data_IF_884529930866
#
_entry.id   IF_884529930866
#
_cell.length_a   1.000
_cell.length_b   1.000
_cell.length_c   1.000
_cell.angle_alpha   90.00
_cell.angle_beta   90.00
_cell.angle_gamma   90.00
#
_symmetry.space_group_name_H-M   'P 1'
#
loop_
_entity.id
_entity.type
_entity.pdbx_description
1 polymer ?
#
# COMPACT_ATOMS: atom_id res chain seq x y z
N UNK A 1 -21.85 -22.16 7.66
CA UNK A 1 -20.60 -21.85 8.18
C UNK A 1 -19.75 -21.08 7.36
N UNK A 2 -19.90 -19.86 7.78
CA UNK A 2 -19.13 -18.49 6.90
C UNK A 2 -17.13 -19.21 6.59
N UNK A 3 -17.14 -19.19 5.10
CA UNK A 3 -15.87 -19.87 4.74
C UNK A 3 -14.61 -19.70 5.51
N UNK A 4 -13.63 -20.41 5.52
CA UNK A 4 -12.27 -19.94 6.68
C UNK A 4 -11.59 -18.27 5.48
N UNK A 5 -12.58 -18.15 4.37
CA UNK A 5 -12.22 -16.67 3.80
C UNK A 5 -12.75 -15.83 4.21
N UNK A 6 -14.10 -15.82 4.86
CA UNK A 6 -14.52 -14.58 5.61
C UNK A 6 -14.38 -14.39 6.55
N UNK A 7 -13.59 -15.49 7.75
CA UNK A 7 -12.97 -15.07 8.66
C UNK A 7 -12.10 -14.17 8.95
N UNK A 8 -11.56 -13.88 7.72
CA UNK A 8 -9.71 -13.56 7.86
C UNK A 8 -10.15 -11.83 7.00
N UNK A 9 -11.05 -11.43 7.00
CA UNK A 9 -11.36 -10.35 6.12
C UNK A 9 -11.09 -9.35 6.88
N UNK A 10 -11.46 -9.01 8.46
CA UNK A 10 -11.66 -8.04 9.34
C UNK A 10 -10.07 -8.51 10.02
N UNK A 11 -9.40 -8.88 9.81
CA UNK A 11 -7.56 -9.10 10.70
C UNK A 11 -6.69 -8.09 9.86
N UNK A 12 -6.10 -6.93 10.58
CA UNK A 12 -5.00 -6.02 10.01
C UNK A 12 -3.33 -6.96 10.63
N UNK A 13 -2.53 -7.66 9.78
CA UNK A 13 -1.28 -8.26 10.48
C UNK A 13 -0.30 -6.82 10.01
N UNK A 14 0.37 -7.00 10.71
CA UNK A 14 1.57 -5.92 10.70
C UNK A 14 2.89 -6.71 10.70
N UNK A 15 3.73 -6.22 9.90
CA UNK A 15 5.67 -6.82 9.86
C UNK A 15 6.05 -6.21 10.66
N UNK A 16 6.51 -6.84 12.02
CA UNK A 16 7.39 -6.37 13.19
C UNK A 16 8.93 -6.34 12.81
N UNK A 17 9.68 -4.91 12.49
CA UNK A 17 10.70 -4.90 12.08
C UNK A 17 11.85 -5.68 12.78
N UNK A 18 11.00 -5.31 14.40
CA UNK A 18 12.56 -5.39 15.20
C UNK A 18 12.26 -6.99 15.69
N UNK A 19 11.10 -7.68 15.80
CA UNK A 19 11.10 -9.03 15.90
C UNK A 19 11.34 -9.91 14.36
N UNK A 20 11.53 -9.24 13.14
CA UNK A 20 11.48 -9.98 12.52
C UNK A 20 9.94 -10.69 11.91
N UNK A 21 9.19 -10.50 12.10
CA UNK A 21 7.50 -11.86 12.64
C UNK A 21 6.39 -11.11 12.07
N UNK A 22 5.69 -11.24 11.38
CA UNK A 22 4.20 -10.86 11.55
C UNK A 22 3.47 -10.95 12.75
N UNK A 23 2.80 -9.78 12.75
CA UNK A 23 2.17 -9.63 14.24
C UNK A 23 0.78 -8.91 14.08
N UNK A 24 -0.13 -9.61 15.27
CA UNK A 24 -1.81 -8.75 14.65
C UNK A 24 -1.14 -7.46 15.27
N UNK A 25 -1.89 -6.55 14.70
CA UNK A 25 -2.35 -4.81 14.78
C UNK A 25 -3.19 -4.84 15.02
N UNK A 26 -4.00 -5.01 14.63
CA UNK A 26 -5.84 -5.25 15.10
C UNK A 26 -6.76 -5.81 14.40
N UNK A 27 -7.98 -6.07 14.92
CA UNK A 27 -8.90 -6.50 13.87
C UNK A 27 -9.63 -5.21 13.49
N UNK A 28 -10.27 -5.35 12.19
CA UNK A 28 -10.65 -4.08 11.76
C UNK A 28 -12.48 -4.54 11.94
N UNK A 29 -13.13 -3.28 12.10
CA UNK A 29 -14.26 -3.26 12.44
C UNK A 29 -15.34 -3.02 11.29
N UNK A 30 -14.88 -3.61 10.13
CA UNK A 30 -15.39 -3.94 8.56
C UNK A 30 -14.90 -4.89 8.07
N UNK A 31 -15.75 -5.19 7.17
CA UNK A 31 -15.35 -6.15 5.84
C UNK A 31 -14.65 -5.43 4.53
N UNK A 32 -14.48 -4.73 4.98
CA UNK A 32 -13.55 -3.75 3.60
C UNK A 32 -12.02 -4.59 3.67
N UNK A 33 -11.74 -4.43 1.95
CA UNK A 33 -10.77 -5.20 1.36
C UNK A 33 -10.02 -4.49 1.04
N UNK A 34 -8.19 -4.29 1.13
CA UNK A 34 -7.07 -3.90 0.81
C UNK A 34 -7.96 -3.79 -1.19
N UNK A 35 -7.83 -3.22 -1.31
CA UNK A 35 -8.02 -3.19 -3.54
C UNK A 35 -7.15 -4.01 -3.65
N UNK A 36 -5.54 -3.67 -3.69
CA UNK A 36 -4.35 -4.50 -3.89
C UNK A 36 -3.39 -5.15 -2.76
N UNK A 37 -2.62 -5.66 -3.18
CA UNK A 37 -1.46 -5.86 -1.72
C UNK A 37 -0.84 -4.75 -1.36
N UNK A 38 -0.61 -4.72 -0.01
CA UNK A 38 -0.48 -3.86 0.93
C UNK A 38 0.88 -4.25 1.28
N UNK A 39 1.64 -2.60 1.27
CA UNK A 39 3.00 -3.02 2.04
C UNK A 39 3.89 -1.70 2.43
N UNK A 40 5.22 -1.67 2.38
CA UNK A 40 5.85 -0.50 2.37
C UNK A 40 7.45 -0.79 1.78
N UNK A 41 7.87 0.12 1.46
CA UNK A 41 9.20 0.00 1.18
C UNK A 41 10.65 -0.07 2.27
N UNK A 42 10.90 -0.67 2.30
CA UNK A 42 12.02 -1.00 3.34
C UNK A 42 13.35 0.28 3.34
N UNK A 43 13.63 0.65 4.41
CA UNK A 43 15.05 1.74 4.11
C UNK A 43 14.43 3.08 4.22
N UNK A 44 12.91 3.16 4.05
CA UNK A 44 12.36 4.37 3.61
C UNK A 44 11.61 4.87 5.38
N UNK A 45 11.87 6.57 5.30
CA UNK A 45 11.35 6.79 6.20
C UNK A 45 10.93 8.03 5.81
N UNK A 46 9.41 8.13 6.31
CA UNK A 46 8.14 9.37 5.81
C UNK A 46 8.41 10.13 7.11
N UNK A 47 7.44 11.74 6.78
CA UNK A 47 7.62 12.62 8.01
C UNK A 47 6.67 11.96 9.09
N UNK A 48 5.66 10.87 9.22
CA UNK A 48 5.37 10.73 10.10
C UNK A 48 6.23 9.51 11.57
N UNK A 49 7.09 9.40 10.74
CA UNK A 49 8.40 8.21 11.32
C UNK A 49 8.03 6.61 11.07
N UNK A 50 7.51 6.65 9.81
CA UNK A 50 6.77 4.90 9.19
C UNK A 50 7.76 4.95 8.23
N UNK A 51 7.90 3.70 7.80
CA UNK A 51 8.47 3.36 6.07
C UNK A 51 7.36 4.32 5.31
N UNK A 52 7.67 4.81 4.34
CA UNK A 52 6.95 4.66 2.95
C UNK A 52 5.74 3.80 2.43
N UNK A 53 4.60 3.71 2.61
CA UNK A 53 3.07 2.53 2.28
C UNK A 53 3.53 2.56 0.79
N UNK A 54 3.17 1.13 0.35
CA UNK A 54 3.16 0.75 -1.20
C UNK A 54 1.89 -0.05 -1.42
N UNK A 55 1.09 0.27 -2.17
CA UNK A 55 -0.08 -0.80 -3.34
C UNK A 55 0.73 -1.56 -4.22
N UNK A 56 0.48 -2.78 -4.32
CA UNK A 56 1.18 -3.75 -5.61
C UNK A 56 -0.21 -3.79 -6.34
N UNK A 57 -0.55 -3.69 -7.64
CA UNK A 57 -1.25 -4.15 -8.40
C UNK A 57 -1.13 -5.64 -8.56
N UNK A 58 -1.72 -6.42 -8.23
CA UNK A 58 -1.45 -7.86 -8.24
C UNK A 58 -2.70 -9.05 -8.83
N UNK A 59 -2.42 -9.55 -9.79
CA UNK A 59 -3.91 -10.93 -10.34
C UNK A 59 -3.95 -11.84 -9.08
N UNK A 60 -2.89 -11.64 -8.85
CA UNK A 60 -3.44 -13.11 -7.31
C UNK A 60 -2.70 -12.39 -6.34
N UNK A 61 -3.17 -12.05 -4.75
CA UNK A 61 -2.70 -11.63 -3.75
C UNK A 61 -0.85 -12.83 -3.33
N UNK A 62 -0.24 -12.08 -3.14
CA UNK A 62 1.31 -12.72 -2.12
C UNK A 62 0.49 -13.26 -1.30
N UNK A 63 1.58 -13.92 0.28
CA UNK A 63 1.68 -13.91 1.49
C UNK A 63 2.04 -12.74 2.13
N UNK A 64 1.90 -12.54 3.71
CA UNK A 64 2.53 -11.53 4.01
C UNK A 64 3.91 -12.28 4.62
N UNK A 65 4.50 -11.04 4.51
CA UNK A 65 6.10 -11.41 4.59
C UNK A 65 7.01 -11.29 3.03
N UNK A 66 6.28 -10.93 2.25
CA UNK A 66 6.48 -11.70 0.89
C UNK A 66 7.58 -10.30 0.26
N UNK A 67 8.71 -10.46 -0.66
CA UNK A 67 9.59 -8.98 -0.70
C UNK A 67 9.13 -9.20 -2.13
N UNK A 68 8.31 -8.27 -2.79
CA UNK A 68 8.17 -8.02 -3.88
C UNK A 68 9.43 -6.76 -4.57
N UNK A 69 9.73 -6.88 -5.72
CA UNK A 69 10.26 -6.55 -6.36
C UNK A 69 9.28 -5.61 -7.54
N UNK A 70 8.90 -4.07 -7.35
CA UNK A 70 8.03 -3.49 -7.70
C UNK A 70 8.53 -2.41 -8.79
N UNK A 71 7.82 -1.66 -9.45
CA UNK A 71 8.13 -0.45 -9.76
C UNK A 71 7.24 0.72 -9.48
N UNK A 72 7.18 1.80 -9.03
CA UNK A 72 6.42 3.30 -8.41
C UNK A 72 6.02 3.62 -10.54
N UNK A 73 4.44 3.82 -9.87
CA UNK A 73 3.64 4.49 -11.47
C UNK A 73 2.97 5.31 -10.62
N UNK A 74 2.79 6.00 -9.26
CA UNK A 74 1.84 6.90 -9.33
C UNK A 74 1.85 6.52 -7.62
N UNK A 75 1.22 8.20 -6.99
CA UNK A 75 0.79 8.30 -6.06
C UNK A 75 -0.59 8.92 -5.37
N UNK A 76 -1.09 8.52 -4.42
CA UNK A 76 -1.92 8.77 -3.78
C UNK A 76 -2.19 9.27 -3.08
N UNK A 77 -2.50 11.20 -3.25
CA UNK A 77 -1.86 12.23 -1.85
C UNK A 77 -3.20 11.83 -1.05
N UNK A 78 -3.11 11.72 0.14
CA UNK A 78 -3.24 12.21 1.39
C UNK A 78 -3.27 12.35 2.41
N UNK A 79 -4.19 13.12 3.76
CA UNK A 79 -3.82 13.21 4.87
C UNK A 79 -5.25 12.44 5.49
N UNK A 80 -4.06 11.98 6.38
CA UNK A 80 -4.95 11.56 8.13
C UNK A 80 -4.41 12.38 8.79
N UNK A 81 -5.76 12.54 9.84
CA UNK A 81 -5.40 13.87 10.59
C UNK A 81 -5.13 15.01 10.02
N UNK A 82 -5.05 15.41 9.04
CA UNK A 82 -3.97 16.72 9.08
C UNK A 82 -2.63 16.16 8.46
N UNK A 83 -2.13 15.31 8.64
CA UNK A 83 -0.49 14.41 8.48
C UNK A 83 -0.52 14.14 7.04
N UNK A 84 0.40 14.51 6.24
CA UNK A 84 0.18 13.82 4.54
C UNK A 84 0.98 11.81 4.89
N UNK A 85 0.12 11.43 4.35
CA UNK A 85 0.56 10.13 4.57
C UNK A 85 0.00 9.49 2.79
N UNK A 86 0.94 9.86 1.99
CA UNK A 86 1.01 8.97 0.45
C UNK A 86 1.13 7.94 0.64
N UNK A 87 0.44 7.83 -0.66
CA UNK A 87 0.32 5.61 -1.03
C UNK A 87 0.80 5.72 -2.28
N UNK A 88 1.78 5.14 -2.38
CA UNK A 88 2.38 4.84 -3.66
C UNK A 88 1.78 3.43 -4.50
N UNK A 89 1.45 3.96 -5.69
CA UNK A 89 0.86 2.89 -6.42
C UNK A 89 2.05 1.94 -7.03
N UNK A 90 2.25 0.78 -6.92
CA UNK A 90 3.41 0.12 -8.34
C UNK A 90 2.98 -1.08 -8.84
N UNK A 91 3.30 -1.36 -9.85
CA UNK A 91 3.28 -2.82 -10.58
C UNK A 91 4.88 -3.51 -10.58
N UNK A 92 4.86 -5.36 -9.95
CA UNK A 92 5.74 -5.69 -9.77
C UNK A 92 6.52 -6.45 -11.43
N UNK A 93 7.80 -5.99 -11.31
CA UNK A 93 8.35 -6.32 -12.33
C UNK A 93 8.56 -7.53 -12.80
N UNK A 94 8.05 -8.88 -11.94
CA UNK A 94 8.38 -9.94 -12.46
C UNK A 94 7.23 -10.78 -12.97
N UNK A 95 6.39 -9.64 -12.88
CA UNK A 95 4.61 -9.93 -13.71
C UNK A 95 4.98 -9.75 -15.53
N UNK A 96 5.16 -10.55 -16.51
CA UNK A 96 5.09 -9.90 -17.38
C UNK A 96 3.46 -9.42 -17.93
N UNK A 97 2.40 -9.43 -17.66
CA UNK A 97 1.34 -8.65 -18.16
C UNK A 97 0.97 -6.90 -17.60
N UNK A 98 1.85 -7.12 -16.69
CA UNK A 98 1.82 -5.43 -16.01
C UNK A 98 3.23 -5.07 -16.67
N UNK A 99 4.12 -5.49 -17.14
CA UNK A 99 5.74 -4.77 -17.46
C UNK A 99 5.40 -3.78 -18.41
N UNK A 100 4.41 -3.01 -19.25
CA UNK A 100 4.20 -2.27 -19.79
C UNK A 100 3.41 -1.43 -19.40
N UNK A 101 2.98 -1.37 -18.21
CA UNK A 101 2.26 0.05 -17.20
C UNK A 101 3.57 0.75 -16.54
N UNK A 102 3.69 1.75 -17.34
CA UNK A 102 4.06 2.70 -16.48
C UNK A 102 4.05 3.98 -16.14
N UNK A 103 3.11 4.34 -16.20
CA UNK A 103 2.24 5.33 -15.50
C UNK A 103 0.34 5.26 -15.12
N UNK A 104 0.18 5.86 -13.73
CA UNK A 104 -1.31 5.50 -13.57
C UNK A 104 -1.94 6.24 -14.20
N UNK A 105 -1.90 6.84 -15.51
CA UNK A 105 -2.87 6.85 -16.63
C UNK A 105 -3.38 5.84 -17.27
N UNK A 106 -2.39 4.93 -17.08
CA UNK A 106 -2.99 3.52 -17.58
C UNK A 106 -3.39 2.36 -16.67
N UNK A 107 -3.67 3.12 -15.74
CA UNK A 107 -4.68 2.23 -14.38
C UNK A 107 -6.14 3.11 -15.42
N UNK A 108 -7.42 1.50 -15.01
CA UNK A 108 -8.57 2.44 -15.35
C UNK A 108 -9.30 3.51 -13.62
N UNK A 109 -9.53 4.42 -14.27
CA UNK A 109 -10.41 5.44 -13.28
C UNK A 109 -10.85 4.56 -12.32
N UNK A 110 -11.67 3.67 -12.55
CA UNK A 110 -12.48 2.61 -11.52
C UNK A 110 -11.63 2.19 -10.24
N UNK A 111 -10.64 1.64 -11.06
CA UNK A 111 -9.56 1.11 -9.70
C UNK A 111 -8.98 2.06 -9.01
N UNK A 112 -8.54 3.37 -9.75
CA UNK A 112 -8.13 4.22 -8.68
C UNK A 112 -9.10 4.50 -7.79
N UNK A 113 -10.06 4.80 -8.08
CA UNK A 113 -11.56 5.59 -7.21
C UNK A 113 -11.74 4.35 -6.30
N UNK A 114 -11.70 2.65 -6.46
CA UNK A 114 -11.99 2.10 -5.42
C UNK A 114 -10.78 2.34 -4.16
N UNK A 115 -9.54 2.14 -5.17
CA UNK A 115 -8.22 2.36 -3.52
C UNK A 115 -8.92 3.96 -2.91
N UNK A 116 -9.37 4.82 -3.70
CA UNK A 116 -9.37 6.34 -2.82
C UNK A 116 -10.62 5.79 -1.88
N UNK A 117 -11.84 5.05 -2.10
CA UNK A 117 -13.12 4.89 -1.41
C UNK A 117 -12.56 4.33 -0.36
N UNK A 118 -11.80 2.96 -0.74
CA UNK A 118 -10.90 2.39 0.41
C UNK A 118 -10.75 2.96 1.65
N UNK A 119 -9.71 3.73 1.23
CA UNK A 119 -9.07 4.60 2.53
C UNK A 119 -10.09 5.59 2.87
N UNK A 120 -11.22 5.91 2.35
CA UNK A 120 -11.75 7.13 2.88
C UNK A 120 -12.76 6.36 3.90
N UNK A 121 -13.38 4.83 3.51
CA UNK A 121 -14.30 4.11 4.15
C UNK A 121 -13.96 3.63 5.60
N UNK A 122 -12.34 3.14 5.34
CA UNK A 122 -11.56 2.17 6.15
C UNK A 122 -11.33 3.43 7.18
N UNK A 123 -10.67 4.31 6.98
CA UNK A 123 -10.04 5.41 8.18
C UNK A 123 -11.37 5.84 9.28
N UNK A 124 -12.54 6.37 8.04
CA UNK A 124 -13.77 6.64 9.13
C UNK A 124 -14.16 5.42 9.74
N UNK A 125 -14.37 4.41 9.81
CA UNK A 125 -14.96 3.42 10.87
C UNK A 125 -14.17 3.77 11.85
N UNK A 126 -12.91 3.71 11.91
CA UNK A 126 -11.70 3.70 12.85
C UNK A 126 -11.97 5.18 13.52
N UNK A 127 -12.82 6.03 12.99
CA UNK A 127 -13.02 7.75 13.64
C UNK A 127 -11.79 8.68 12.76
N UNK A 128 -11.41 8.57 12.37
CA UNK A 128 -10.21 8.94 11.15
C UNK A 128 -10.79 10.08 10.50
N UNK A 129 -10.39 11.08 9.94
CA UNK A 129 -10.72 12.05 8.64
C UNK A 129 -9.89 11.78 8.05
N UNK A 130 -9.92 11.51 6.88
CA UNK A 130 -8.64 11.08 5.68
C UNK A 130 -9.68 12.52 4.39
N UNK A 131 -8.16 13.20 4.30
CA UNK A 131 -8.86 13.97 2.83
C UNK A 131 -8.16 13.60 1.96
N UNK A 132 -8.73 13.35 0.44
CA UNK A 132 -7.77 12.49 -0.49
C UNK A 132 -7.83 13.85 -1.23
N UNK A 133 -6.05 14.08 -1.76
CA UNK A 133 -6.61 15.51 -2.84
C UNK A 133 -6.56 14.40 -4.34
N UNK A 134 -6.02 13.42 -4.19
CA UNK A 134 -6.10 12.91 -5.65
C UNK A 134 -4.84 11.85 -5.90
N UNK A 135 -4.45 11.37 -7.69
CA UNK A 135 -3.80 11.02 -8.02
C UNK A 135 -2.97 11.81 -8.92
N UNK A 136 -1.46 11.55 -8.41
CA UNK A 136 -0.51 11.96 -8.91
C UNK A 136 0.75 10.84 -9.70
N UNK A 137 1.00 11.57 -11.10
CA UNK A 137 1.97 10.70 -11.83
C UNK A 137 3.15 10.18 -11.30
N UNK A 138 4.44 9.74 -11.56
CA UNK A 138 5.93 9.07 -11.71
C UNK A 138 6.92 10.58 -11.53
N UNK A 139 6.78 10.89 -11.96
CA UNK A 139 7.83 12.60 -11.63
C UNK A 139 7.68 12.95 -10.08
N UNK A 140 6.25 12.93 -9.63
CA UNK A 140 6.13 13.36 -8.12
C UNK A 140 6.79 12.33 -7.35
N UNK A 141 6.45 10.77 -7.57
CA UNK A 141 6.63 9.43 -7.02
C UNK A 141 8.09 10.04 -6.69
N UNK A 142 9.13 9.60 -7.50
CA UNK A 142 10.47 9.84 -7.83
C UNK A 142 11.44 11.00 -6.65
N UNK A 143 10.27 12.39 -6.36
CA UNK A 143 10.47 13.08 -5.32
C UNK A 143 10.63 12.95 -3.63
N UNK A 144 9.21 12.00 -4.08
CA UNK A 144 9.19 11.40 -2.68
C UNK A 144 10.12 10.52 -1.98
N UNK A 145 10.38 9.47 -2.73
CA UNK A 145 11.30 8.32 -2.92
C UNK A 145 12.41 8.80 -2.44
N UNK A 146 12.74 9.75 -2.82
CA UNK A 146 13.89 10.61 -2.66
C UNK A 146 14.01 11.60 -0.99
N UNK A 147 13.25 11.98 -1.27
CA UNK A 147 13.01 12.28 0.18
C UNK A 147 13.10 11.46 1.85
N UNK A 148 12.50 10.81 1.21
CA UNK A 148 12.32 9.28 1.83
C UNK A 148 13.49 8.68 2.58
N UNK A 149 14.41 8.63 1.51
CA UNK A 149 15.29 7.59 1.58
C UNK A 149 16.94 7.99 2.24
N UNK A 150 16.77 7.73 3.07
CA UNK A 150 18.59 8.75 3.50
C UNK A 150 19.85 8.10 3.10
N UNK A 151 19.92 7.18 2.09
CA UNK A 151 21.05 6.48 1.53
C UNK A 151 20.91 6.26 -0.14
N UNK A 152 21.16 6.88 -1.00
CA UNK A 152 21.03 7.34 -2.49
C UNK A 152 21.31 6.02 -3.74
N UNK A 153 21.49 4.76 -2.64
CA UNK A 153 21.19 3.44 -3.54
C UNK A 153 20.73 2.60 -2.79
N UNK A 154 19.98 1.91 -3.72
CA UNK A 154 19.03 0.63 -3.35
C UNK A 154 17.46 0.99 -4.29
N UNK A 155 17.82 -0.41 -5.44
CA UNK A 155 16.76 -0.69 -6.27
C UNK A 155 15.18 -0.96 -4.75
N UNK A 156 14.15 -0.28 -5.50
CA UNK A 156 13.19 -0.47 -4.38
C UNK A 156 12.44 -1.55 -4.18
N UNK A 157 12.06 -2.15 -2.92
CA UNK A 157 11.47 -3.64 -2.87
C UNK A 157 10.73 -3.26 -1.76
N UNK A 158 9.08 -3.46 -1.94
CA UNK A 158 7.89 -3.42 -1.16
C UNK A 158 8.00 -4.57 -0.26
N UNK A 159 7.97 -4.54 1.11
CA UNK A 159 7.71 -5.73 1.98
C UNK A 159 6.05 -5.43 2.36
N UNK A 160 5.04 -6.55 2.29
CA UNK A 160 4.18 -7.07 2.09
C UNK A 160 3.52 -6.31 3.72
N UNK A 161 2.38 -5.75 4.20
CA UNK A 161 2.71 -5.23 5.81
C UNK A 161 1.61 -5.74 6.21
N UNK A 162 0.38 -6.03 5.00
CA UNK A 162 -0.66 -7.05 5.77
C UNK A 162 -1.04 -8.23 4.62
N UNK A 163 -1.44 -8.71 5.30
CA UNK A 163 -2.04 -10.42 4.51
C UNK A 163 -3.46 -10.18 4.48
N UNK A 164 -3.74 -9.82 2.96
CA UNK A 164 -4.83 -10.48 2.40
C UNK A 164 -4.76 -11.78 2.57
N UNK A 165 -5.35 -12.27 3.07
CA UNK A 165 -5.29 -13.73 2.93
C UNK A 165 -5.52 -15.12 2.40
N UNK A 166 -5.24 -15.50 2.30
CA UNK A 166 -5.70 -17.07 1.88
C UNK A 166 -6.87 -17.76 2.53
#
# INVERSE_FOLDING_TARGET
SPSRRQRQMCIRDRYCSDAGIMALDRILHSSVRYPFDYGFIPNTLADDGAPLDAMIIMDEPTFAGCLIKARPIGVLDMHDCGEYDGKLLCVPIANGRQNNIVSIQQIAASQLEDVAEFFRTSKGLEGRTVQIDGWRDYDVVEQLIQKCTPNKKKTFKVLKKTKTTI
#
